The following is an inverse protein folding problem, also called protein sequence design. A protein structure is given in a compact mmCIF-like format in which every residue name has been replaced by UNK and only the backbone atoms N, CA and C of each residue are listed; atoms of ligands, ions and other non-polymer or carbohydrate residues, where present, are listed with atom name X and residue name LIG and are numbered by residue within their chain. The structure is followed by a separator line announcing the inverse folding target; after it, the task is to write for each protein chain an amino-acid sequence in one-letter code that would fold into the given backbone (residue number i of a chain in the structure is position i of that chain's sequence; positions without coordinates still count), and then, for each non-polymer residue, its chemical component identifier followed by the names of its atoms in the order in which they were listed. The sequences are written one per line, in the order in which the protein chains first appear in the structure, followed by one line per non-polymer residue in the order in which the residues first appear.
data_IF_546266091519
#
_entry.id   IF_546266091519
#
_cell.length_a   1.000
_cell.length_b   1.000
_cell.length_c   1.000
_cell.angle_alpha   90.00
_cell.angle_beta   90.00
_cell.angle_gamma   90.00
#
_symmetry.space_group_name_H-M   'P 1'
#
loop_
_entity.id
_entity.type
_entity.pdbx_description
1 polymer ?
#
# COMPACT_ATOMS: atom_id res chain seq x y z
N UNK A 1 3.81 26.30 9.97
CA UNK A 1 2.69 26.01 11.33
C UNK A 1 3.39 25.94 12.25
N UNK A 2 4.61 26.16 12.39
CA UNK A 2 5.42 26.62 13.88
C UNK A 2 5.84 24.95 14.32
N UNK A 3 5.92 23.76 13.38
CA UNK A 3 6.16 22.49 13.81
C UNK A 3 7.78 22.32 13.98
N UNK A 4 8.34 21.83 14.74
CA UNK A 4 10.12 21.28 14.48
C UNK A 4 9.78 19.98 13.58
N UNK A 5 10.50 19.83 12.73
CA UNK A 5 10.20 18.71 12.30
C UNK A 5 11.97 17.97 11.63
N UNK A 6 12.41 17.04 12.67
CA UNK A 6 13.81 16.02 12.09
C UNK A 6 13.05 15.18 11.59
N UNK A 7 14.29 15.31 10.06
CA UNK A 7 13.94 13.56 9.09
C UNK A 7 14.76 13.22 9.43
N UNK A 8 14.25 11.68 9.61
CA UNK A 8 15.57 10.74 9.46
C UNK A 8 15.44 9.63 8.48
N UNK A 9 16.61 9.86 7.45
CA UNK A 9 16.35 9.05 6.32
C UNK A 9 17.42 7.96 6.24
N UNK A 10 16.95 6.64 6.78
CA UNK A 10 17.77 5.66 6.88
C UNK A 10 17.40 4.39 6.06
N UNK A 11 18.61 3.68 5.96
CA UNK A 11 18.22 2.32 5.06
C UNK A 11 17.91 1.47 5.95
N UNK A 12 17.97 1.04 7.25
CA UNK A 12 17.76 0.25 8.20
C UNK A 12 16.24 0.85 8.80
N UNK A 13 15.08 0.75 7.69
CA UNK A 13 13.92 1.77 8.06
C UNK A 13 12.89 0.26 8.58
N UNK A 14 13.23 -1.12 8.46
CA UNK A 14 12.54 -2.22 8.81
C UNK A 14 12.96 -2.03 10.58
N UNK A 15 13.71 -1.87 11.28
CA UNK A 15 13.95 -2.01 12.37
C UNK A 15 13.11 -0.65 13.27
N UNK A 16 13.56 0.49 12.52
CA UNK A 16 13.10 1.80 13.24
C UNK A 16 10.98 1.78 12.98
N UNK A 17 10.54 1.50 12.24
CA UNK A 17 9.38 1.38 12.03
C UNK A 17 8.68 0.57 12.98
N UNK A 18 9.05 -0.84 13.73
CA UNK A 18 8.52 -1.52 14.40
C UNK A 18 8.75 -1.05 15.69
N UNK A 19 9.57 -0.23 16.31
CA UNK A 19 9.42 0.88 17.18
C UNK A 19 8.73 2.25 17.34
N UNK A 20 7.23 1.95 17.86
CA UNK A 20 6.90 3.30 17.25
C UNK A 20 7.34 4.50 18.56
N UNK A 21 8.52 3.96 19.29
CA UNK A 21 8.69 5.23 20.25
C UNK A 21 9.89 6.02 19.68
N UNK A 22 9.94 5.69 18.39
CA UNK A 22 11.05 6.59 17.70
C UNK A 22 10.77 7.67 16.24
N UNK A 23 9.69 7.44 16.49
CA UNK A 23 8.77 8.30 15.23
C UNK A 23 7.29 8.81 15.61
N UNK A 24 7.18 9.39 15.16
CA UNK A 24 6.13 10.68 15.16
C UNK A 24 4.86 10.61 13.72
N UNK A 25 6.11 10.33 12.76
CA UNK A 25 5.42 10.30 11.45
C UNK A 25 6.62 9.62 10.36
N UNK A 26 5.30 8.32 9.94
CA UNK A 26 6.35 7.64 9.06
C UNK A 26 6.09 7.27 7.74
N UNK A 27 7.03 7.91 6.75
CA UNK A 27 6.44 8.05 5.18
C UNK A 27 7.20 6.50 4.69
N UNK A 28 6.37 6.12 3.41
CA UNK A 28 6.63 4.31 3.19
C UNK A 28 5.93 4.75 1.69
N UNK A 29 6.49 3.61 0.67
CA UNK A 29 5.70 3.64 -0.60
C UNK A 29 5.88 1.80 -0.16
N UNK A 30 4.33 1.44 -1.00
CA UNK A 30 4.18 0.50 -0.81
C UNK A 30 2.83 0.01 -2.39
N UNK A 31 3.00 -1.18 -2.82
CA UNK A 31 1.98 -1.58 -3.89
C UNK A 31 0.60 -2.44 -3.01
N UNK A 32 -0.57 -1.33 -3.37
CA UNK A 32 -1.35 -0.96 -2.29
C UNK A 32 -2.83 -2.19 -3.17
N UNK A 33 -2.69 -2.80 -4.22
CA UNK A 33 -3.45 -3.86 -4.99
C UNK A 33 -2.34 -4.49 -5.76
N UNK A 34 -1.83 -5.42 -5.62
CA UNK A 34 -1.23 -6.14 -6.51
C UNK A 34 -1.56 -7.10 -7.62
N UNK A 35 -2.91 -7.19 -7.12
CA UNK A 35 -3.87 -8.44 -7.67
C UNK A 35 -4.95 -7.81 -8.38
N UNK A 36 -4.85 -6.39 -8.17
CA UNK A 36 -6.37 -5.36 -8.40
C UNK A 36 -7.46 -5.61 -7.18
N UNK A 37 -7.15 -6.46 -6.38
CA UNK A 37 -8.24 -6.41 -5.28
C UNK A 37 -8.03 -5.65 -3.99
N UNK A 38 -9.29 -4.73 -4.13
CA UNK A 38 -8.71 -3.86 -2.88
C UNK A 38 -8.55 -3.90 -1.22
N UNK A 39 -8.45 -5.55 -1.08
CA UNK A 39 -8.36 -5.45 -0.33
C UNK A 39 -7.13 -5.89 0.70
N UNK A 40 -5.58 -5.68 -0.30
CA UNK A 40 -4.61 -5.84 0.13
C UNK A 40 -4.19 -4.59 0.77
N UNK A 41 -4.37 -3.34 0.91
CA UNK A 41 -3.67 -2.73 1.89
C UNK A 41 -4.48 -2.48 3.01
N UNK A 42 -6.02 -3.18 3.33
CA UNK A 42 -6.52 -3.09 4.33
C UNK A 42 -5.74 -3.70 5.22
N UNK A 43 -5.62 -5.45 4.88
CA UNK A 43 -5.17 -6.59 5.42
C UNK A 43 -3.95 -6.70 5.43
N UNK A 44 -2.74 -5.67 5.20
CA UNK A 44 -1.62 -5.54 5.18
C UNK A 44 -1.18 -3.91 6.17
N UNK A 45 -1.68 -3.40 6.21
CA UNK A 45 -1.84 -2.03 6.73
C UNK A 45 -2.73 -1.54 7.81
N UNK A 46 -3.67 -1.45 7.33
CA UNK A 46 -4.66 -0.73 8.48
C UNK A 46 -5.92 -1.70 9.57
N UNK A 47 -5.47 -3.23 9.13
CA UNK A 47 -6.35 -3.90 10.31
C UNK A 47 -5.87 -3.97 11.18
N UNK A 48 -6.39 -4.53 12.63
CA UNK A 48 -6.06 -4.84 14.17
C UNK A 48 -4.44 -5.52 13.48
N UNK A 49 -5.06 -6.99 13.21
CA UNK A 49 -4.19 -7.96 12.94
C UNK A 49 -2.87 -7.88 11.36
N UNK A 50 -2.96 -6.89 11.24
CA UNK A 50 -2.15 -6.60 9.97
C UNK A 50 -0.46 -6.05 10.61
N UNK A 51 0.43 -6.85 9.72
CA UNK A 51 1.78 -6.81 10.18
C UNK A 51 2.39 -5.62 10.08
N UNK A 52 1.81 -4.67 8.85
CA UNK A 52 2.91 -3.35 8.72
C UNK A 52 1.81 -2.23 9.04
N UNK A 53 0.80 -2.67 10.27
CA UNK A 53 0.14 -1.68 11.00
C UNK A 53 0.47 -0.95 12.32
N UNK A 54 1.88 -0.51 11.20
CA UNK A 54 3.29 0.09 12.83
C UNK A 54 2.15 1.22 13.35
N UNK A 55 1.37 2.38 13.39
CA UNK A 55 0.79 3.41 14.05
C UNK A 55 -0.38 2.59 15.08
N UNK A 56 -0.17 1.14 15.17
CA UNK A 56 -1.44 0.96 15.99
C UNK A 56 -2.66 1.24 15.43
N UNK A 57 -3.27 1.74 14.65
CA UNK A 57 -4.41 1.95 14.18
C UNK A 57 -5.22 1.07 13.97
N UNK A 58 -6.55 1.32 14.98
CA UNK A 58 -7.75 0.85 15.05
C UNK A 58 -9.04 1.37 14.52
N UNK A 59 -9.97 0.61 14.20
CA UNK A 59 -11.56 0.92 14.06
C UNK A 59 -12.63 -0.02 13.71
N UNK A 60 -13.23 -0.65 14.41
CA UNK A 60 -14.25 -1.54 14.62
C UNK A 60 -15.04 -1.19 13.33
N UNK A 61 -15.07 0.12 12.87
CA UNK A 61 -16.10 -0.06 11.88
C UNK A 61 -15.07 -0.80 10.16
N UNK A 62 -13.87 -0.27 10.44
CA UNK A 62 -13.07 -1.16 9.64
C UNK A 62 -13.24 -2.33 9.77
N UNK A 63 -12.99 -3.28 10.91
CA UNK A 63 -12.87 -4.33 11.06
C UNK A 63 -14.11 -4.94 10.26
N UNK A 64 -15.29 -4.37 10.69
CA UNK A 64 -16.55 -5.16 10.20
C UNK A 64 -16.57 -5.12 8.62
N UNK A 65 -16.21 -3.46 8.03
CA UNK A 65 -16.52 -3.82 6.50
C UNK A 65 -15.59 -4.84 5.62
N UNK A 66 -14.11 -5.08 6.83
CA UNK A 66 -13.40 -6.53 6.09
C UNK A 66 -13.63 -7.39 6.40
N UNK A 67 -14.70 -7.61 7.09
CA UNK A 67 -14.95 -9.04 7.30
C UNK A 67 -16.37 -9.44 6.42
N UNK A 68 -17.03 -8.18 6.14
CA UNK A 68 -18.18 -8.21 5.01
C UNK A 68 -17.52 -8.41 3.74
N UNK A 69 -16.36 -7.44 2.99
CA UNK A 69 -15.74 -7.88 1.87
C UNK A 69 -15.21 -9.10 1.80
N UNK A 70 -14.80 -9.78 2.85
CA UNK A 70 -14.09 -11.42 2.59
C UNK A 70 -15.30 -12.45 2.51
N UNK A 71 -16.54 -11.90 2.54
CA UNK A 71 -17.84 -12.76 2.02
C UNK A 71 -18.52 -12.44 0.97
N UNK A 72 -18.05 -11.11 0.43
CA UNK A 72 -18.44 -10.53 -0.68
C UNK A 72 -18.17 -11.41 -2.17
N UNK A 73 -18.65 -11.65 -3.04
CA UNK A 73 -18.31 -12.02 -4.45
C UNK A 73 -18.49 -11.05 -5.71
N UNK A 74 -19.50 -10.72 -5.80
CA UNK A 74 -19.71 -9.92 -6.55
C UNK A 74 -19.32 -8.48 -6.32
N UNK A 75 -18.57 -8.21 -7.69
CA UNK A 75 -17.17 -7.89 -8.17
C UNK A 75 -17.72 -6.15 -7.59
N UNK A 76 -19.01 -5.60 -7.76
CA UNK A 76 -19.79 -4.13 -7.67
C UNK A 76 -19.52 -3.94 -6.11
N UNK A 77 -20.18 -4.68 -5.34
CA UNK A 77 -20.45 -4.84 -4.18
C UNK A 77 -18.84 -4.69 -3.43
N UNK A 78 -18.04 -5.78 -3.93
CA UNK A 78 -16.59 -5.37 -3.33
C UNK A 78 -16.09 -4.25 -3.48
N UNK A 79 -16.27 -3.44 -4.78
CA UNK A 79 -15.95 -2.10 -5.08
C UNK A 79 -16.40 -0.89 -4.15
N UNK A 80 -17.59 -1.45 -3.73
CA UNK A 80 -18.57 -0.50 -2.68
C UNK A 80 -18.55 -0.25 -1.25
N UNK A 81 -17.77 -1.96 -1.32
CA UNK A 81 -16.93 -1.93 0.22
C UNK A 81 -15.51 -1.57 0.54
N UNK A 82 -15.28 -1.29 -0.41
CA UNK A 82 -13.91 -1.24 -0.83
C UNK A 82 -13.78 0.16 -0.73
N UNK A 83 -14.51 1.28 -1.33
CA UNK A 83 -14.39 2.73 -0.98
C UNK A 83 -15.17 2.89 -0.09
N UNK A 84 -15.96 2.07 0.76
CA UNK A 84 -15.84 2.32 2.21
C UNK A 84 -15.07 2.29 3.25
N UNK A 85 -14.16 1.14 3.34
CA UNK A 85 -12.83 1.01 3.67
C UNK A 85 -12.23 2.08 3.65
N UNK A 86 -12.00 2.74 2.44
CA UNK A 86 -10.97 3.91 1.79
C UNK A 86 -11.36 5.34 2.54
N UNK A 87 -12.83 5.48 3.08
CA UNK A 87 -13.34 6.74 3.36
C UNK A 87 -13.31 6.76 4.67
N UNK A 88 -13.36 5.47 5.49
CA UNK A 88 -13.31 5.39 6.74
C UNK A 88 -11.99 5.37 7.38
N UNK A 89 -10.84 4.85 6.14
CA UNK A 89 -9.33 5.58 7.01
C UNK A 89 -9.29 6.87 6.84
N UNK A 90 -9.43 7.47 5.66
CA UNK A 90 -9.32 8.71 5.51
C UNK A 90 -9.86 9.64 6.56
N UNK A 91 -10.89 9.35 6.84
CA UNK A 91 -12.02 10.41 7.59
C UNK A 91 -11.69 10.16 9.11
N UNK A 92 -11.10 8.99 9.85
CA UNK A 92 -9.96 8.82 10.79
C UNK A 92 -8.97 9.36 10.34
N UNK A 93 -8.42 9.79 9.71
CA UNK A 93 -6.76 10.21 9.38
C UNK A 93 -5.94 9.39 10.05
N UNK A 94 -6.02 8.16 9.56
CA UNK A 94 -4.59 6.97 9.92
C UNK A 94 -3.96 7.16 9.01
N UNK A 95 -4.24 7.60 7.63
CA UNK A 95 -3.27 7.41 7.11
C UNK A 95 -3.02 9.21 5.70
N UNK A 96 -2.00 9.52 5.56
CA UNK A 96 -2.21 10.56 4.90
C UNK A 96 -1.16 10.27 3.46
N UNK A 97 -1.93 9.96 1.83
CA UNK A 97 -1.80 9.36 0.68
C UNK A 97 -0.96 10.85 0.00
N UNK A 98 -0.01 10.75 0.23
CA UNK A 98 1.00 11.67 -0.60
C UNK A 98 1.04 11.57 -1.94
N UNK A 99 1.21 10.70 -2.79
CA UNK A 99 1.60 10.51 -4.11
C UNK A 99 1.23 9.60 -4.84
N UNK A 100 0.82 9.15 -5.91
CA UNK A 100 1.34 7.61 -6.39
C UNK A 100 2.65 7.55 -7.06
N UNK A 101 3.03 6.99 -6.94
CA UNK A 101 4.39 6.93 -7.59
C UNK A 101 4.63 6.41 -9.30
N UNK A 102 5.11 6.41 -10.00
CA UNK A 102 5.27 6.18 -11.47
C UNK A 102 6.28 4.89 -11.00
N UNK A 103 5.93 3.91 -11.72
CA UNK A 103 6.77 2.37 -12.32
C UNK A 103 8.09 2.89 -13.04
N UNK A 104 9.21 3.31 -13.34
CA UNK A 104 9.72 3.02 -13.96
C UNK A 104 10.98 1.36 -13.96
N UNK A 105 11.09 1.09 -15.76
CA UNK A 105 12.10 -0.10 -16.06
C UNK A 105 13.17 0.54 -16.17
N UNK A 106 14.18 -0.13 -16.13
CA UNK A 106 15.68 0.40 -16.63
C UNK A 106 16.50 -1.18 -17.02
N UNK A 107 16.67 -0.98 -17.95
CA UNK A 107 17.32 -2.11 -19.01
C UNK A 107 18.42 -1.86 -19.76
N UNK A 108 19.07 -3.04 -20.26
CA UNK A 108 20.38 -2.55 -21.28
C UNK A 108 19.95 -2.09 -22.48
N UNK A 109 20.24 -1.45 -23.13
CA UNK A 109 19.79 -0.82 -24.64
C UNK A 109 19.96 -2.41 -25.92
N UNK A 110 20.56 -3.74 -25.20
CA UNK A 110 20.15 -4.52 -26.56
C UNK A 110 18.68 -5.75 -25.72
N UNK A 111 17.83 -4.87 -24.70
CA UNK A 111 16.64 -6.08 -23.96
C UNK A 111 15.55 -5.22 -24.68
N UNK A 112 14.83 -5.86 -25.26
CA UNK A 112 13.65 -5.64 -26.30
C UNK A 112 12.14 -5.99 -25.39
N UNK A 113 11.25 -5.79 -25.65
CA UNK A 113 9.85 -6.26 -25.10
C UNK A 113 9.53 -6.31 -23.49
N UNK A 114 10.46 -5.30 -23.04
CA UNK A 114 9.84 -5.23 -21.31
C UNK A 114 9.28 -4.08 -21.71
N UNK A 115 7.82 -4.33 -21.13
CA UNK A 115 7.17 -3.03 -20.81
C UNK A 115 6.46 -3.00 -18.93
N UNK A 116 6.86 -1.63 -18.32
CA UNK A 116 6.26 -1.19 -17.11
C UNK A 116 4.36 -2.08 -17.31
N UNK A 117 4.23 -2.50 -16.41
CA UNK A 117 2.94 -2.61 -15.80
C UNK A 117 2.22 -2.05 -14.58
N UNK A 118 1.01 -1.76 -14.54
CA UNK A 118 0.50 -0.59 -13.37
C UNK A 118 1.08 -2.07 -12.17
N UNK A 119 0.76 -3.63 -12.19
CA UNK A 119 1.52 -3.83 -10.96
C UNK A 119 2.47 -4.67 -11.52
N UNK A 120 3.64 -4.77 -10.30
CA UNK A 120 4.90 -4.92 -10.98
C UNK A 120 5.28 -6.06 -10.66
N UNK A 121 4.21 -6.94 -10.54
CA UNK A 121 4.45 -8.26 -10.61
C UNK A 121 4.32 -9.49 -11.87
N UNK A 122 4.19 -8.40 -12.94
CA UNK A 122 3.96 -8.90 -14.65
C UNK A 122 4.74 -8.59 -15.36
N UNK A 123 5.57 -8.13 -15.22
CA UNK A 123 7.34 -7.80 -15.63
C UNK A 123 7.57 -8.79 -17.34
N UNK A 124 8.02 -10.13 -16.61
CA UNK A 124 8.68 -10.91 -17.36
C UNK A 124 7.31 -11.51 -18.59
N UNK A 125 7.31 -11.16 -19.88
CA UNK A 125 6.44 -11.88 -20.57
C UNK A 125 7.19 -12.62 -21.85
N UNK A 126 6.36 -13.10 -22.62
CA UNK A 126 7.41 -13.90 -23.63
C UNK A 126 7.71 -12.80 -24.86
N UNK A 127 7.64 -11.81 -24.85
CA UNK A 127 8.16 -10.68 -25.70
C UNK A 127 9.20 -10.31 -25.08
N UNK A 128 10.09 -10.86 -24.02
CA UNK A 128 11.34 -10.08 -23.42
C UNK A 128 12.22 -11.15 -24.59
N UNK A 129 13.10 -10.18 -24.85
CA UNK A 129 13.77 -10.47 -25.87
C UNK A 129 15.23 -9.95 -25.38
N UNK A 130 16.70 -10.40 -26.12
CA UNK A 130 18.10 -9.77 -25.63
C UNK A 130 18.61 -9.76 -27.57
N UNK A 131 18.67 -9.04 -27.90
CA UNK A 131 19.49 -8.70 -29.02
C UNK A 131 21.08 -8.60 -29.20
#
# INVERSE_FOLDING_TARGET
IGMDVQVNCTSDSNTIRKDPAQWDVYASAMVTAPTGDPENFFTTCALDDSVSNNGHYHSDKLEELAKELRKEFDVEKRSELGIQMQQTVLDDNAYVFCSHLKMSMIMQSNVTGLVAHPCDYYELTADLDIN
#
